data_IF_147724642842
#
_entry.id   IF_147724642842
#
_cell.length_a   1.000
_cell.length_b   1.000
_cell.length_c   1.000
_cell.angle_alpha   90.00
_cell.angle_beta   90.00
_cell.angle_gamma   90.00
#
_symmetry.space_group_name_H-M   'P 1'
#
loop_
_entity.id
_entity.type
_entity.pdbx_description
1 polymer ?
#
# COMPACT_ATOMS: atom_id res chain seq x y z
N UNK A 1 -0.23 6.79 -10.82
CA UNK A 1 0.66 7.08 -9.98
C UNK A 1 0.89 7.57 -8.63
N UNK A 2 1.28 6.11 -7.55
CA UNK A 2 1.08 7.05 -6.16
C UNK A 2 2.66 7.42 -5.66
N UNK A 3 2.45 8.24 -5.09
CA UNK A 3 3.43 8.65 -4.21
C UNK A 3 3.16 9.00 -3.05
N UNK A 4 3.75 8.03 -2.07
CA UNK A 4 4.39 8.17 -0.83
C UNK A 4 4.97 8.89 0.25
N UNK A 5 5.13 9.56 1.16
CA UNK A 5 6.22 10.01 1.77
C UNK A 5 5.49 10.96 2.84
N UNK A 6 6.96 11.69 3.59
CA UNK A 6 6.61 12.93 5.18
C UNK A 6 6.67 13.56 4.50
N UNK A 7 5.24 14.85 4.45
CA UNK A 7 6.12 16.40 4.57
C UNK A 7 5.56 17.05 5.86
N UNK A 8 7.17 17.39 6.32
CA UNK A 8 7.19 17.82 7.21
C UNK A 8 6.83 17.47 8.33
N UNK A 9 6.87 16.01 8.41
CA UNK A 9 6.92 14.82 9.29
C UNK A 9 5.32 14.22 9.30
N UNK A 10 4.49 14.72 8.98
CA UNK A 10 3.42 14.42 8.46
C UNK A 10 3.16 13.11 7.25
N UNK A 11 2.67 12.37 7.03
CA UNK A 11 2.63 10.86 6.13
C UNK A 11 1.79 11.61 5.49
N UNK A 12 1.84 11.59 3.87
CA UNK A 12 1.29 11.63 2.92
C UNK A 12 1.28 10.80 1.73
N UNK A 13 -0.05 10.79 0.92
CA UNK A 13 -0.36 9.74 0.18
C UNK A 13 -1.11 10.65 -1.05
N UNK A 14 -0.20 10.23 -2.34
CA UNK A 14 -0.71 11.40 -3.56
C UNK A 14 -0.94 10.25 -4.42
N UNK A 15 -2.17 10.65 -4.92
CA UNK A 15 -2.50 9.79 -6.52
C UNK A 15 -2.09 10.70 -7.41
N UNK A 16 -1.71 10.65 -8.51
CA UNK A 16 -1.24 10.97 -10.06
C UNK A 16 -1.89 10.14 -11.23
N UNK A 17 -2.96 10.95 -11.29
CA UNK A 17 -3.80 10.19 -12.80
C UNK A 17 -3.17 10.63 -13.97
N UNK A 18 -3.81 9.65 -15.23
CA UNK A 18 -3.03 10.15 -16.52
C UNK A 18 -3.13 11.15 -17.00
N UNK A 19 -4.28 11.97 -17.22
CA UNK A 19 -4.55 13.63 -17.31
C UNK A 19 -3.56 14.78 -16.20
N UNK A 20 -2.89 14.10 -15.14
CA UNK A 20 -1.84 14.76 -14.37
C UNK A 20 -2.74 15.44 -13.40
N UNK A 21 -4.14 14.79 -12.73
CA UNK A 21 -4.76 15.23 -12.08
C UNK A 21 -3.95 14.64 -10.90
N UNK A 22 -3.93 15.40 -9.39
CA UNK A 22 -3.50 15.36 -8.49
C UNK A 22 -3.87 15.30 -7.03
N UNK A 23 -4.56 13.97 -6.35
CA UNK A 23 -5.40 14.18 -5.07
C UNK A 23 -4.43 13.54 -4.44
N UNK A 24 -4.66 14.27 -3.18
CA UNK A 24 -4.66 13.23 -1.67
C UNK A 24 -5.18 12.32 -1.09
N UNK A 25 -5.18 11.38 -0.46
CA UNK A 25 -5.63 10.26 0.00
C UNK A 25 -5.12 10.60 1.00
N UNK A 26 -6.00 9.11 1.96
CA UNK A 26 -5.54 8.77 2.98
C UNK A 26 -5.10 7.51 2.87
N UNK A 27 -5.31 6.42 1.82
CA UNK A 27 -4.78 5.16 1.12
C UNK A 27 -4.92 5.25 -0.13
N UNK A 28 -4.28 4.71 -0.86
CA UNK A 28 -4.11 4.34 -2.54
C UNK A 28 -4.06 2.75 -2.83
N UNK A 29 -4.38 2.24 -3.50
CA UNK A 29 -3.83 1.29 -4.40
C UNK A 29 -4.55 1.34 -5.84
N UNK A 30 -3.32 1.07 -6.61
CA UNK A 30 -3.36 1.40 -8.16
C UNK A 30 -2.39 -0.22 -9.00
N UNK A 31 -3.05 -0.29 -9.80
CA UNK A 31 -2.79 -1.96 -10.54
C UNK A 31 -4.08 -2.65 -10.48
N UNK A 32 -3.78 -4.19 -11.34
CA UNK A 32 -4.49 -5.24 -11.85
C UNK A 32 -5.70 -5.41 -10.39
N UNK A 33 -4.76 -5.64 -9.39
CA UNK A 33 -5.03 -6.02 -8.21
C UNK A 33 -6.03 -4.69 -7.42
N UNK A 34 -6.05 -3.38 -7.53
CA UNK A 34 -6.04 -2.24 -7.01
C UNK A 34 -7.69 -2.16 -6.46
N UNK A 35 -8.85 -2.95 -7.17
CA UNK A 35 -9.86 -3.07 -6.83
C UNK A 35 -10.34 -3.90 -5.23
N UNK A 36 -9.43 -4.93 -5.45
CA UNK A 36 -9.59 -5.91 -3.82
C UNK A 36 -8.62 -5.33 -2.90
N UNK A 37 -7.61 -4.86 -2.98
CA UNK A 37 -6.88 -4.45 -2.42
C UNK A 37 -7.54 -2.74 -1.53
N UNK A 38 -8.32 -1.86 -2.05
CA UNK A 38 -8.60 -1.09 -1.87
C UNK A 38 -9.75 -1.42 -0.89
N UNK A 39 -10.59 -2.50 -1.35
CA UNK A 39 -11.97 -2.54 -0.89
C UNK A 39 -11.81 -3.17 0.82
N UNK A 40 -10.35 -4.10 1.30
CA UNK A 40 -9.52 -4.23 2.28
C UNK A 40 -8.76 -2.86 3.12
N UNK A 41 -8.46 -1.86 2.30
CA UNK A 41 -8.03 -0.93 2.80
C UNK A 41 -9.45 0.08 3.35
N UNK A 42 -10.38 0.17 2.48
CA UNK A 42 -11.54 0.79 2.89
C UNK A 42 -12.02 -0.11 4.53
N UNK A 43 -12.10 -0.96 4.83
CA UNK A 43 -12.52 -1.79 5.75
C UNK A 43 -11.94 -1.54 6.73
N UNK A 44 -10.77 -1.69 6.37
CA UNK A 44 -9.60 -1.71 7.66
C UNK A 44 -8.26 -0.79 8.34
N UNK A 45 -8.35 0.44 7.03
CA UNK A 45 -7.59 1.61 7.40
C UNK A 45 -8.18 2.46 8.59
N UNK A 46 -7.65 2.95 10.03
CA UNK A 46 -7.51 4.10 10.46
C UNK A 46 -6.59 5.31 10.51
N UNK A 47 -6.93 6.02 10.58
CA UNK A 47 -6.28 7.29 10.92
C UNK A 47 -4.67 6.99 11.62
N UNK A 48 -4.83 6.43 12.80
CA UNK A 48 -4.09 6.87 13.78
C UNK A 48 -3.35 4.90 13.56
N UNK A 49 -2.97 4.54 12.69
CA UNK A 49 -2.29 3.20 12.51
C UNK A 49 -0.88 3.19 12.89
N UNK A 50 -0.42 2.33 14.08
CA UNK A 50 0.57 1.58 14.35
C UNK A 50 1.93 1.22 13.00
N UNK A 51 2.87 1.30 13.22
CA UNK A 51 4.14 0.79 12.18
C UNK A 51 3.44 -1.00 11.84
N UNK A 52 3.37 -1.92 13.02
CA UNK A 52 3.03 -2.98 12.93
C UNK A 52 1.44 -3.52 12.40
N UNK A 53 0.59 -2.39 12.35
CA UNK A 53 -0.97 -2.95 11.90
C UNK A 53 -0.98 -2.30 10.71
N UNK A 54 -0.34 -0.93 10.39
CA UNK A 54 -0.17 -1.13 8.97
C UNK A 54 0.47 -2.06 8.14
N UNK A 55 1.70 -2.45 8.33
CA UNK A 55 2.30 -3.55 7.94
C UNK A 55 1.42 -4.80 7.57
N UNK A 56 0.64 -5.03 8.41
CA UNK A 56 -0.58 -5.91 8.37
C UNK A 56 -1.33 -6.00 7.84
N UNK A 57 -1.90 -4.54 7.52
CA UNK A 57 -2.93 -4.82 6.88
C UNK A 57 -2.33 -4.47 5.63
N UNK A 58 -1.35 -3.61 4.99
CA UNK A 58 -0.59 -3.55 3.74
C UNK A 58 -0.38 -5.41 3.54
N UNK A 59 0.24 -6.14 3.95
CA UNK A 59 0.49 -7.25 3.62
C UNK A 59 -0.97 -8.12 3.49
N UNK A 60 -1.98 -8.17 4.31
CA UNK A 60 -3.19 -8.85 4.10
C UNK A 60 -3.90 -8.57 2.74
N UNK A 61 -3.84 -7.21 2.29
CA UNK A 61 -4.53 -6.15 1.31
C UNK A 61 -4.14 -6.74 -0.02
N UNK A 62 -2.34 -7.24 0.17
CA UNK A 62 -1.70 -7.77 -1.79
C UNK A 62 -2.03 -9.06 -1.45
N UNK A 63 -1.77 -9.66 -0.44
CA UNK A 63 -2.07 -11.40 -0.10
C UNK A 63 -3.16 -11.95 -0.83
N UNK A 64 -4.44 -10.92 -0.71
CA UNK A 64 -5.79 -11.16 -0.98
C UNK A 64 -6.06 -10.71 -2.30
N UNK A 65 -5.34 -9.79 -2.85
CA UNK A 65 -5.46 -9.14 -4.30
C UNK A 65 -4.34 -10.24 -4.91
N UNK A 66 -3.35 -11.11 -4.56
CA UNK A 66 -2.41 -11.89 -5.23
C UNK A 66 -3.52 -13.51 -5.46
N UNK A 67 -4.14 -13.48 -4.52
CA UNK A 67 -5.02 -14.30 -4.72
C UNK A 67 -5.93 -14.64 -5.95
N UNK A 68 -6.16 -14.13 -6.22
CA UNK A 68 -7.60 -13.30 -7.21
C UNK A 68 -6.98 -12.76 -8.77
N UNK A 69 -6.00 -11.76 -8.76
CA UNK A 69 -5.41 -11.00 -9.80
C UNK A 69 -4.16 -12.36 -10.17
N UNK A 70 -4.37 -12.85 -11.22
CA UNK A 70 -3.45 -13.68 -12.08
C UNK A 70 -2.56 -12.40 -12.62
N UNK A 71 -2.24 -11.60 -12.40
CA UNK A 71 -1.36 -10.32 -13.11
C UNK A 71 -0.60 -10.25 -11.76
N UNK A 72 -0.51 -10.47 -10.78
CA UNK A 72 0.03 -10.59 -9.65
C UNK A 72 0.78 -11.45 -8.91
N UNK A 73 1.79 -11.65 -8.03
CA UNK A 73 3.10 -13.10 -7.57
C UNK A 73 4.11 -12.37 -7.19
N UNK A 74 4.89 -13.36 -7.53
CA UNK A 74 6.04 -13.81 -6.93
C UNK A 74 6.72 -13.32 -5.70
N UNK A 75 6.48 -11.63 -4.82
CA UNK A 75 6.59 -11.46 -3.66
C UNK A 75 5.63 -10.06 -3.29
N UNK A 76 5.78 -9.89 -1.88
CA UNK A 76 5.41 -8.24 -1.54
C UNK A 76 6.79 -7.35 -1.19
N UNK A 77 6.99 -6.50 -1.97
CA UNK A 77 8.10 -5.26 -1.33
C UNK A 77 7.10 -4.12 -0.85
N UNK A 78 7.90 -4.23 0.07
CA UNK A 78 6.87 -2.98 1.08
C UNK A 78 8.39 -2.33 1.79
N UNK A 79 7.77 -0.66 1.53
CA UNK A 79 8.64 0.42 1.87
C UNK A 79 8.14 1.13 2.79
N UNK A 80 8.48 0.95 3.71
CA UNK A 80 8.53 1.83 5.34
C UNK A 80 9.22 2.89 5.11
N UNK A 81 8.78 4.39 5.27
CA UNK A 81 9.20 5.66 4.99
C UNK A 81 8.93 5.99 6.59
N UNK A 82 9.83 6.64 7.53
CA UNK A 82 9.63 7.37 8.21
C UNK A 82 10.53 8.47 8.65
N UNK A 83 10.33 9.47 9.74
CA UNK A 83 11.56 10.33 10.00
C UNK A 83 12.82 9.79 10.30
N UNK A 84 13.18 8.30 11.04
CA UNK A 84 14.16 7.75 11.08
C UNK A 84 14.79 7.44 9.58
N UNK A 85 14.12 7.21 8.39
CA UNK A 85 14.31 6.75 7.09
C UNK A 85 13.28 5.97 6.30
N UNK A 86 14.05 5.32 5.81
CA UNK A 86 13.51 4.22 4.70
C UNK A 86 13.93 2.54 5.05
N UNK A 87 13.11 1.82 5.11
CA UNK A 87 13.15 0.61 5.79
C UNK A 87 12.69 -0.24 4.60
N UNK A 88 13.24 -1.49 3.95
CA UNK A 88 12.68 -2.17 2.61
C UNK A 88 12.69 -3.48 3.73
N UNK A 89 11.34 -4.18 3.43
CA UNK A 89 10.72 -5.57 3.80
C UNK A 89 10.53 -6.61 2.75
N UNK A 90 10.60 -7.70 2.22
CA UNK A 90 10.77 -8.59 1.53
C UNK A 90 9.83 -9.22 1.90
N UNK A 91 8.66 -9.70 1.51
CA UNK A 91 7.57 -10.81 1.90
C UNK A 91 7.61 -11.94 1.07
N UNK A 92 7.77 -13.58 0.99
CA UNK A 92 7.69 -14.04 -0.04
C UNK A 92 6.01 -14.70 0.05
N UNK A 93 5.91 -14.78 -1.03
CA UNK A 93 4.95 -15.84 -1.36
C UNK A 93 4.75 -17.42 -1.16
N UNK A 94 4.53 -18.05 -0.13
CA UNK A 94 4.60 -19.74 -0.17
C UNK A 94 3.49 -19.94 -1.65
N UNK A 95 4.20 -20.60 -2.38
CA UNK A 95 3.09 -21.35 -2.76
C UNK A 95 2.85 -22.78 -2.29
N UNK A 96 1.81 -22.86 -2.22
CA UNK A 96 1.09 -23.93 -1.47
C UNK A 96 0.88 -25.02 -3.04
#
# INVERSE_FOLDING_TARGET
>A
LIVGGLENGTPKVLVLDPAGGLMDEKFAAVGTGAQIATGILERSYKDELGEEEALKLVENAMREAISRDALSGDGIDILVISESGAKSIYVPLRTV
#
